data_IF_774201570609
#
_entry.id   IF_774201570609
#
_cell.length_a   1.000
_cell.length_b   1.000
_cell.length_c   1.000
_cell.angle_alpha   90.00
_cell.angle_beta   90.00
_cell.angle_gamma   90.00
#
_symmetry.space_group_name_H-M   'P 1'
#
loop_
_entity.id
_entity.type
_entity.pdbx_description
1 polymer ?
#
# COMPACT_ATOMS: atom_id res chain seq x y z
N UNK A 1 -16.24 10.40 11.70
CA UNK A 1 -14.58 9.37 12.26
C UNK A 1 -13.64 10.36 13.04
N UNK A 2 -14.12 9.78 14.14
CA UNK A 2 -12.66 10.16 15.16
C UNK A 2 -11.36 10.45 14.72
N UNK A 3 -10.73 11.21 14.13
CA UNK A 3 -9.52 11.59 13.96
C UNK A 3 -8.45 11.51 15.07
N UNK A 4 -7.37 10.86 14.55
CA UNK A 4 -6.36 10.38 15.49
C UNK A 4 -5.69 11.55 15.93
N UNK A 5 -6.19 11.74 17.21
CA UNK A 5 -5.50 13.26 17.84
C UNK A 5 -3.97 12.52 18.39
N UNK A 6 -3.38 13.27 18.17
CA UNK A 6 -1.75 13.48 18.43
C UNK A 6 -1.38 14.77 19.79
N UNK A 7 -0.52 14.51 20.19
CA UNK A 7 -0.24 15.56 21.00
C UNK A 7 0.72 15.94 20.26
N UNK A 8 0.86 17.39 20.55
CA UNK A 8 1.58 18.64 20.10
C UNK A 8 3.11 18.15 20.76
N UNK A 9 3.93 18.03 19.41
CA UNK A 9 5.55 17.77 19.36
C UNK A 9 6.37 16.95 18.65
N UNK A 10 5.40 16.44 17.50
CA UNK A 10 5.98 15.34 16.46
C UNK A 10 6.73 16.19 15.14
N UNK A 11 7.56 16.19 15.06
CA UNK A 11 8.20 16.82 13.91
C UNK A 11 8.85 16.26 12.69
N UNK A 12 8.38 14.86 13.06
CA UNK A 12 8.37 13.27 12.07
C UNK A 12 7.24 13.31 11.31
N UNK A 13 7.34 13.39 9.86
CA UNK A 13 5.55 12.94 9.24
C UNK A 13 5.40 11.48 9.65
N UNK A 14 4.07 11.66 9.94
CA UNK A 14 3.39 10.33 10.58
C UNK A 14 2.72 10.01 9.59
N UNK A 15 3.22 8.38 9.00
CA UNK A 15 2.50 8.04 7.62
C UNK A 15 1.69 6.89 8.10
N UNK A 16 0.74 6.85 8.04
CA UNK A 16 -0.54 6.12 8.44
C UNK A 16 -1.21 5.32 7.09
N UNK A 17 -1.22 3.97 7.38
CA UNK A 17 -1.37 3.42 5.83
C UNK A 17 -2.89 2.80 6.30
N UNK A 18 -3.81 2.87 5.87
CA UNK A 18 -5.38 2.34 5.37
C UNK A 18 -5.38 1.41 4.66
N UNK A 19 -5.21 0.31 5.03
CA UNK A 19 -5.59 -0.99 4.33
C UNK A 19 -7.21 -1.25 3.88
N UNK A 20 -8.02 -0.46 3.61
CA UNK A 20 -9.46 -0.08 2.85
C UNK A 20 -10.60 0.21 3.83
N UNK A 21 -10.99 1.08 3.44
CA UNK A 21 -12.26 1.68 4.21
C UNK A 21 -13.55 1.30 3.92
N UNK A 22 -13.85 0.55 4.68
CA UNK A 22 -15.31 -0.37 4.37
C UNK A 22 -16.22 0.70 3.93
N UNK A 23 -16.60 2.39 3.18
CA UNK A 23 -17.23 3.18 3.03
C UNK A 23 -17.42 3.09 1.47
N UNK A 24 -18.09 2.20 1.17
CA UNK A 24 -18.55 2.84 -0.53
C UNK A 24 -17.51 2.02 -1.88
N UNK A 25 -18.44 1.98 -2.89
CA UNK A 25 -18.00 1.47 -3.94
C UNK A 25 -16.57 1.72 -4.52
N UNK A 26 -16.11 2.70 -4.02
CA UNK A 26 -14.50 3.17 -4.10
C UNK A 26 -13.60 2.96 -3.42
N UNK A 27 -13.69 2.06 -2.21
CA UNK A 27 -13.02 1.76 -1.14
C UNK A 27 -11.56 2.70 -1.15
N UNK A 28 -11.05 3.17 -0.92
CA UNK A 28 -10.17 4.30 -0.61
C UNK A 28 -8.71 3.45 -0.13
N UNK A 29 -7.91 2.87 -0.95
CA UNK A 29 -6.60 2.22 -0.95
C UNK A 29 -5.59 3.16 -0.86
N UNK A 30 -4.90 3.33 0.27
CA UNK A 30 -3.97 4.78 0.05
C UNK A 30 -3.05 4.71 1.49
N UNK A 31 -2.57 5.87 1.50
CA UNK A 31 -1.62 6.04 2.39
C UNK A 31 -1.81 7.56 2.78
N UNK A 32 -2.42 8.06 3.98
CA UNK A 32 -2.48 9.49 4.63
C UNK A 32 -1.00 9.92 4.76
N UNK A 33 -0.68 11.17 4.29
CA UNK A 33 0.18 12.15 4.71
C UNK A 33 -0.29 13.40 5.18
N UNK A 34 0.55 14.02 6.37
CA UNK A 34 0.71 15.07 6.37
C UNK A 34 1.82 16.04 6.08
N UNK A 35 1.33 17.19 5.14
CA UNK A 35 2.23 18.26 4.88
C UNK A 35 1.80 19.31 6.05
N UNK A 36 3.09 20.56 6.52
CA UNK A 36 2.56 20.94 7.34
C UNK A 36 3.19 22.46 5.86
N UNK A 37 3.72 22.06 4.74
CA UNK A 37 3.70 22.94 3.49
C UNK A 37 2.49 23.48 2.65
N UNK A 38 2.16 24.48 2.26
CA UNK A 38 0.99 24.59 1.63
C UNK A 38 1.24 24.47 0.16
N UNK A 39 1.03 23.48 -0.65
CA UNK A 39 0.98 23.66 -2.05
C UNK A 39 -0.22 24.11 -2.52
N UNK A 40 0.34 24.51 -4.04
CA UNK A 40 -0.41 24.60 -5.10
C UNK A 40 -0.92 24.04 -6.16
N UNK A 41 -1.76 23.17 -6.56
CA UNK A 41 -2.21 22.37 -7.93
C UNK A 41 -3.01 22.67 -8.18
N UNK A 42 -2.98 22.74 -10.08
CA UNK A 42 -3.88 23.33 -11.15
C UNK A 42 -5.00 21.69 -11.37
N UNK A 43 -5.89 21.75 -11.39
CA UNK A 43 -6.58 20.83 -12.29
C UNK A 43 -7.33 21.18 -13.27
N UNK A 44 -7.44 20.68 -14.68
CA UNK A 44 -7.55 21.33 -15.64
C UNK A 44 -9.44 20.37 -15.50
N UNK A 45 -10.02 20.32 -15.82
CA UNK A 45 -11.43 20.38 -16.19
C UNK A 45 -11.33 19.70 -17.63
N UNK A 46 -12.39 18.67 -17.96
CA UNK A 46 -12.56 18.43 -20.14
C UNK A 46 -13.36 19.68 -20.35
N UNK A 47 -13.79 20.27 -19.42
CA UNK A 47 -14.15 21.40 -20.20
C UNK A 47 -12.97 22.98 -20.40
N UNK A 48 -11.80 22.53 -20.04
CA UNK A 48 -10.88 23.57 -19.87
C UNK A 48 -10.78 24.54 -19.01
N UNK A 49 -12.22 24.15 -18.09
CA UNK A 49 -11.72 25.16 -16.44
C UNK A 49 -10.26 24.72 -15.99
N UNK A 50 -9.42 25.82 -15.41
CA UNK A 50 -8.86 25.54 -14.54
C UNK A 50 -9.28 26.18 -12.49
N UNK A 51 -9.40 24.99 -12.10
CA UNK A 51 -9.62 25.47 -10.48
C UNK A 51 -8.25 25.23 -9.88
N UNK A 52 -8.04 26.07 -8.76
CA UNK A 52 -6.80 26.01 -8.07
C UNK A 52 -7.24 25.55 -6.81
N UNK A 53 -5.79 24.52 -6.42
CA UNK A 53 -6.47 23.71 -5.39
C UNK A 53 -5.39 24.36 -3.95
N UNK A 54 -5.44 24.85 -3.13
CA UNK A 54 -4.44 24.92 -1.87
C UNK A 54 -4.79 23.70 -0.87
N UNK A 55 -3.82 22.99 -0.79
CA UNK A 55 -4.16 22.12 0.06
C UNK A 55 -2.82 21.99 1.10
N UNK A 56 -3.08 21.71 2.39
CA UNK A 56 -2.43 21.72 3.47
C UNK A 56 -2.69 20.46 4.72
N UNK A 57 -2.03 20.19 5.47
CA UNK A 57 -2.59 19.10 6.18
C UNK A 57 -2.39 17.57 5.62
N UNK A 58 -3.68 17.25 6.67
CA UNK A 58 -3.59 15.41 5.90
C UNK A 58 -4.74 15.73 4.50
N UNK A 59 -3.51 14.69 3.75
CA UNK A 59 -4.15 14.27 2.33
C UNK A 59 -3.94 12.80 2.12
N UNK A 60 -4.76 11.79 1.30
CA UNK A 60 -4.73 10.45 0.92
C UNK A 60 -3.77 10.94 0.02
N UNK A 61 -2.66 9.86 -0.37
CA UNK A 61 -1.85 9.71 -1.61
C UNK A 61 -1.91 7.93 -1.52
N UNK A 62 -2.12 7.38 -3.27
CA UNK A 62 -1.92 6.36 -3.48
C UNK A 62 -1.66 5.24 -4.06
N UNK A 63 -1.41 4.71 -5.24
CA UNK A 63 -0.60 4.18 -6.57
C UNK A 63 0.32 3.09 -5.95
N UNK A 64 1.29 2.29 -6.79
CA UNK A 64 2.46 1.81 -6.43
C UNK A 64 3.67 2.48 -5.40
N UNK A 65 3.40 3.79 -5.76
CA UNK A 65 4.92 4.26 -5.08
C UNK A 65 4.45 4.14 -3.71
N UNK A 66 3.38 4.20 -2.71
CA UNK A 66 3.11 3.74 -1.50
C UNK A 66 3.44 2.29 -1.20
N UNK A 67 3.14 1.58 -2.10
CA UNK A 67 3.30 0.20 -1.74
C UNK A 67 5.17 -0.72 -1.56
N UNK A 68 5.77 -0.06 -2.51
CA UNK A 68 7.21 -0.45 -2.06
C UNK A 68 8.17 0.32 -0.89
N UNK A 69 7.51 1.64 0.05
CA UNK A 69 8.26 1.90 1.10
C UNK A 69 7.50 0.82 2.66
N UNK A 70 5.94 0.46 1.77
CA UNK A 70 5.53 -0.83 3.36
C UNK A 70 6.66 -2.30 2.74
N UNK A 71 7.04 -2.55 1.47
CA UNK A 71 8.08 -3.42 1.63
C UNK A 71 9.30 -3.45 2.13
N UNK A 72 9.94 -2.13 1.68
CA UNK A 72 11.29 -1.78 2.52
C UNK A 72 11.02 -1.82 3.85
N UNK A 73 9.98 -1.41 4.82
CA UNK A 73 9.88 -1.17 5.92
C UNK A 73 9.69 -2.63 6.74
N UNK A 74 9.20 -3.37 6.32
CA UNK A 74 8.61 -5.06 6.69
C UNK A 74 10.38 -5.60 6.43
N UNK A 75 10.94 -5.26 5.42
CA UNK A 75 12.56 -5.90 5.15
C UNK A 75 13.72 -5.09 6.30
N UNK A 76 13.02 -4.39 6.75
CA UNK A 76 14.43 -3.28 7.89
C UNK A 76 13.57 -4.08 8.98
N UNK A 77 12.39 -3.74 9.94
CA UNK A 77 11.99 -4.56 10.89
C UNK A 77 12.54 -5.88 11.50
N UNK A 78 12.45 -6.73 9.74
CA UNK A 78 13.00 -7.83 10.07
C UNK A 78 14.32 -8.31 10.34
N UNK A 79 15.32 -7.23 9.52
CA UNK A 79 16.71 -7.44 9.36
C UNK A 79 17.00 -6.30 10.82
N UNK A 80 16.23 -5.81 11.47
CA UNK A 80 16.58 -4.86 13.36
C UNK A 80 16.94 -6.36 14.30
N UNK A 81 15.92 -7.57 13.74
CA UNK A 81 15.66 -8.59 14.64
C UNK A 81 17.09 -9.49 14.69
N UNK A 82 18.15 -8.67 14.13
CA UNK A 82 19.19 -9.71 13.98
C UNK A 82 19.36 -10.83 12.91
N UNK A 83 18.25 -10.16 11.79
CA UNK A 83 18.48 -11.52 10.51
C UNK A 83 19.24 -10.86 9.71
N UNK A 84 19.92 -11.63 8.43
CA UNK A 84 20.65 -11.34 7.64
C UNK A 84 19.80 -11.80 6.28
N UNK A 85 19.32 -10.66 5.43
CA UNK A 85 18.53 -10.74 4.06
C UNK A 85 19.61 -10.87 2.79
N UNK A 86 20.01 -11.95 2.30
CA UNK A 86 19.72 -11.29 0.58
C UNK A 86 18.70 -10.94 -0.13
N UNK A 87 18.29 -11.49 -1.25
CA UNK A 87 17.16 -11.54 -2.29
C UNK A 87 16.35 -12.07 -1.62
N UNK A 88 14.76 -11.60 -1.47
CA UNK A 88 13.90 -12.07 -0.61
C UNK A 88 12.68 -13.27 -1.83
N UNK A 89 13.17 -12.49 -2.65
CA UNK A 89 12.48 -13.43 -3.98
C UNK A 89 12.48 -14.78 -4.36
N UNK A 90 13.64 -15.03 -4.52
CA UNK A 90 13.58 -16.63 -4.74
C UNK A 90 13.20 -17.47 -3.45
N UNK A 91 13.40 -17.31 -2.33
CA UNK A 91 12.39 -17.69 -0.85
C UNK A 91 11.09 -17.42 -1.03
N UNK A 92 10.32 -16.35 -1.33
CA UNK A 92 9.15 -16.05 -1.20
C UNK A 92 8.46 -16.99 -2.23
N UNK A 93 8.94 -17.07 -3.35
CA UNK A 93 8.42 -18.62 -4.68
C UNK A 93 8.72 -19.70 -4.78
N UNK A 94 9.67 -20.16 -3.60
CA UNK A 94 10.15 -21.23 -3.48
C UNK A 94 8.58 -22.31 -2.53
N UNK A 95 8.11 -20.98 -1.28
CA UNK A 95 6.84 -20.87 -0.49
C UNK A 95 5.21 -21.08 -1.27
N UNK A 96 5.31 -21.03 -2.88
CA UNK A 96 4.04 -20.64 -3.98
C UNK A 96 3.09 -21.63 -3.62
N UNK A 97 3.18 -23.13 -3.15
CA UNK A 97 1.83 -23.87 -2.88
C UNK A 97 1.82 -24.06 -1.45
N UNK A 98 2.03 -22.65 -0.84
CA UNK A 98 1.37 -22.61 0.81
C UNK A 98 1.29 -20.74 1.00
N UNK A 99 1.09 -20.15 -0.33
CA UNK A 99 0.89 -18.59 -0.50
C UNK A 99 0.62 -18.34 0.86
N UNK A 100 -1.11 -19.14 0.63
CA UNK A 100 -2.20 -18.14 1.71
C UNK A 100 -2.28 -18.15 2.66
N UNK A 101 -0.53 -18.75 3.12
CA UNK A 101 -0.57 -18.74 4.40
C UNK A 101 0.28 -17.44 5.24
N UNK A 102 1.16 -16.34 4.21
CA UNK A 102 2.01 -15.91 3.76
C UNK A 102 1.44 -14.23 3.16
N UNK A 103 0.24 -14.32 2.38
CA UNK A 103 -0.09 -13.43 1.49
C UNK A 103 -2.22 -13.55 1.84
N UNK A 104 -2.42 -12.17 1.33
CA UNK A 104 -3.85 -11.87 1.24
C UNK A 104 -4.15 -11.50 -0.17
N UNK A 105 -4.32 -13.10 -0.70
CA UNK A 105 -4.71 -13.03 -2.32
C UNK A 105 -5.99 -11.53 -2.47
N UNK A 106 -5.53 -10.87 -3.58
CA UNK A 106 -6.29 -9.84 -4.21
C UNK A 106 -7.61 -10.17 -5.08
N UNK A 107 -8.70 -9.93 -5.19
CA UNK A 107 -9.60 -10.47 -5.40
C UNK A 107 -10.24 -8.80 -6.61
N UNK A 108 -10.67 -9.78 -7.68
CA UNK A 108 -11.58 -8.30 -8.04
C UNK A 108 -13.03 -7.70 -7.72
N UNK A 109 -12.64 -6.35 -7.72
CA UNK A 109 -13.47 -5.07 -7.19
C UNK A 109 -14.84 -5.25 -8.07
N UNK A 110 -14.93 -5.69 -9.30
CA UNK A 110 -16.18 -5.56 -10.24
C UNK A 110 -16.27 -7.14 -10.89
N UNK A 111 -17.22 -7.17 -11.78
CA UNK A 111 -17.54 -8.54 -12.72
C UNK A 111 -16.58 -8.68 -13.48
N UNK A 112 -15.55 -7.86 -14.06
CA UNK A 112 -15.08 -7.65 -14.97
C UNK A 112 -14.26 -8.78 -15.15
N UNK A 113 -13.48 -8.77 -13.71
CA UNK A 113 -12.21 -9.47 -12.76
C UNK A 113 -11.00 -9.10 -13.91
N UNK A 114 -11.18 -8.38 -14.26
CA UNK A 114 -9.74 -7.98 -15.03
C UNK A 114 -9.23 -6.11 -15.20
N UNK A 115 -7.89 -6.09 -15.32
CA UNK A 115 -7.73 -4.52 -15.44
C UNK A 115 -7.49 -4.02 -16.67
N UNK A 116 -8.05 -4.79 -17.59
CA UNK A 116 -8.26 -4.61 -19.28
C UNK A 116 -7.02 -5.34 -19.99
N UNK A 117 -6.14 -5.97 -19.21
CA UNK A 117 -4.54 -6.33 -19.82
C UNK A 117 -4.39 -7.98 -19.05
N UNK A 118 -4.51 -7.85 -17.61
CA UNK A 118 -4.61 -8.92 -17.46
C UNK A 118 -5.74 -9.32 -15.90
N UNK A 119 -6.09 -10.77 -15.94
CA UNK A 119 -7.16 -11.25 -15.02
C UNK A 119 -6.46 -11.46 -13.48
N UNK A 120 -7.49 -11.18 -12.97
CA UNK A 120 -6.91 -11.62 -11.25
C UNK A 120 -7.38 -13.24 -11.42
N UNK A 121 -6.21 -14.07 -10.20
CA UNK A 121 -6.36 -14.95 -10.28
C UNK A 121 -6.35 -15.78 -9.09
N UNK A 122 -7.10 -17.11 -8.39
CA UNK A 122 -6.78 -17.52 -7.48
C UNK A 122 -4.55 -18.19 -7.08
N UNK A 123 -4.00 -17.26 -6.49
CA UNK A 123 -2.14 -17.36 -6.40
C UNK A 123 -1.51 -15.76 -6.79
N UNK A 124 -1.07 -16.49 -7.42
CA UNK A 124 -0.01 -15.22 -8.01
C UNK A 124 -0.59 -15.06 -9.90
N UNK A 125 -0.95 -13.35 -9.70
CA UNK A 125 -0.99 -13.06 -11.03
C UNK A 125 -0.36 -11.36 -11.28
N UNK A 126 -0.75 -11.33 -12.63
CA UNK A 126 0.11 -10.25 -12.96
C UNK A 126 -0.30 -8.90 -12.86
N UNK A 127 -1.21 -8.88 -12.27
CA UNK A 127 -2.25 -7.67 -11.30
C UNK A 127 -1.49 -7.37 -10.21
N UNK A 128 -1.21 -8.43 -9.26
CA UNK A 128 -1.25 -7.98 -8.03
C UNK A 128 -0.42 -8.94 -7.24
N UNK A 129 0.59 -9.77 -8.02
CA UNK A 129 1.27 -10.72 -7.62
C UNK A 129 0.94 -11.81 -6.83
N UNK A 130 1.66 -12.38 -5.68
CA UNK A 130 1.12 -12.78 -4.56
C UNK A 130 -0.04 -12.29 -3.75
N UNK A 131 -0.38 -10.65 -3.81
CA UNK A 131 -1.36 -9.75 -2.96
C UNK A 131 -0.65 -9.16 -1.86
N UNK A 132 -0.95 -8.89 -1.38
CA UNK A 132 -0.99 -8.28 0.52
C UNK A 132 0.20 -9.07 1.48
N UNK A 133 1.06 -8.24 2.19
CA UNK A 133 1.49 -9.64 2.80
C UNK A 133 1.04 -9.77 4.64
N UNK A 134 1.26 -10.90 4.58
CA UNK A 134 0.67 -11.51 6.03
C UNK A 134 1.63 -11.38 6.99
N UNK A 135 2.39 -9.94 7.27
CA UNK A 135 3.58 -9.96 7.95
C UNK A 135 4.30 -10.79 8.89
N UNK A 136 3.19 -10.90 10.31
CA UNK A 136 3.39 -11.89 10.99
C UNK A 136 3.87 -13.74 10.62
N UNK A 137 3.50 -13.89 9.43
CA UNK A 137 3.57 -15.00 9.04
C UNK A 137 4.76 -14.76 7.76
N UNK A 138 4.55 -14.17 6.84
CA UNK A 138 5.44 -14.06 6.21
C UNK A 138 7.01 -14.01 6.99
N UNK A 139 7.35 -13.25 7.88
CA UNK A 139 8.90 -12.60 8.15
C UNK A 139 9.24 -13.87 8.34
N UNK A 140 8.77 -15.41 8.74
CA UNK A 140 9.40 -16.74 8.78
C UNK A 140 10.07 -17.12 7.52
N UNK A 141 9.88 -16.38 6.79
CA UNK A 141 9.90 -17.28 5.15
C UNK A 141 11.18 -16.30 4.63
N UNK A 142 11.57 -15.20 5.25
CA UNK A 142 12.34 -13.90 3.63
C UNK A 142 13.97 -14.47 4.59
N UNK A 143 14.36 -15.42 5.23
CA UNK A 143 15.24 -16.01 5.59
C UNK A 143 16.42 -16.53 4.27
N UNK A 144 17.26 -16.27 3.85
CA UNK A 144 18.11 -17.48 3.11
C UNK A 144 19.45 -18.47 3.77
#
# INVERSE_FOLDING_TARGET
MSGISLPSGRAVPDVSYVAMSPYGPTGWTGLWIYDSTPHVFMMQSTTGHLTMYVISGWYGVGGTSCGAPQWSALVADYLSAGAMSGLITPNIYSHSRSYENYFNGVKAWDSLNNNGYYYYSRGWDAITGWGSPKVSTLITILQQ
#
